data_IF_243686235562
#
_entry.id   IF_243686235562
#
_cell.length_a   1.000
_cell.length_b   1.000
_cell.length_c   1.000
_cell.angle_alpha   90.00
_cell.angle_beta   90.00
_cell.angle_gamma   90.00
#
_symmetry.space_group_name_H-M   'P 1'
#
loop_
_entity.id
_entity.type
_entity.pdbx_description
1 polymer ?
#
# COMPACT_ATOMS: atom_id res chain seq x y z
N UNK A 1 -11.94 20.12 15.00
CA UNK A 1 -11.65 19.48 13.45
C UNK A 1 -12.66 17.66 13.99
N UNK A 2 -12.61 17.05 12.94
CA UNK A 2 -12.80 15.61 13.19
C UNK A 2 -12.72 15.31 11.54
N UNK A 3 -12.52 13.95 11.27
CA UNK A 3 -12.81 12.88 10.07
C UNK A 3 -13.66 11.87 10.06
N UNK A 4 -14.53 11.82 8.92
CA UNK A 4 -15.20 10.44 8.79
C UNK A 4 -14.51 9.50 7.50
N UNK A 5 -13.86 8.92 7.36
CA UNK A 5 -13.20 7.92 6.57
C UNK A 5 -13.93 6.65 5.76
N UNK A 6 -13.99 6.40 4.91
CA UNK A 6 -15.00 5.60 4.24
C UNK A 6 -13.87 4.80 3.03
N UNK A 7 -14.06 3.44 3.17
CA UNK A 7 -13.59 2.51 2.28
C UNK A 7 -15.02 2.27 1.40
N UNK A 8 -15.19 1.81 -0.14
CA UNK A 8 -16.02 1.23 -0.50
C UNK A 8 -16.31 1.27 -2.33
N UNK A 9 -17.01 0.47 -2.58
CA UNK A 9 -17.46 0.63 -3.97
C UNK A 9 -17.88 1.43 -4.74
N UNK A 10 -17.47 2.28 -5.45
CA UNK A 10 -18.18 3.62 -6.79
C UNK A 10 -18.56 2.65 -7.83
N UNK A 11 -19.60 3.34 -8.56
CA UNK A 11 -19.59 3.19 -10.10
C UNK A 11 -20.21 4.39 -11.16
N UNK A 12 -19.26 4.24 -11.60
CA UNK A 12 -19.37 5.37 -13.27
C UNK A 12 -19.98 4.44 -14.45
N UNK A 13 -21.11 5.11 -14.90
CA UNK A 13 -21.24 4.43 -16.20
C UNK A 13 -20.35 5.18 -16.98
N UNK A 14 -19.22 4.57 -17.45
CA UNK A 14 -18.30 5.05 -18.03
C UNK A 14 -18.61 4.56 -19.59
N UNK A 15 -18.37 5.48 -20.63
CA UNK A 15 -18.93 5.22 -21.77
C UNK A 15 -17.49 4.47 -23.17
N UNK A 16 -16.42 4.61 -22.27
CA UNK A 16 -15.71 3.73 -22.74
C UNK A 16 -14.44 3.38 -22.46
N UNK A 17 -14.61 2.41 -21.58
CA UNK A 17 -13.71 1.75 -20.46
C UNK A 17 -12.39 1.51 -21.43
N UNK A 18 -11.32 1.66 -20.42
CA UNK A 18 -9.88 1.41 -21.48
C UNK A 18 -8.57 1.79 -19.98
N UNK A 19 -7.52 1.68 -20.59
CA UNK A 19 -6.12 2.28 -19.88
C UNK A 19 -6.16 1.41 -18.31
N UNK A 20 -6.86 0.02 -18.65
CA UNK A 20 -6.83 -0.71 -17.54
C UNK A 20 -7.38 -0.73 -16.27
N UNK A 21 -6.92 0.05 -15.11
CA UNK A 21 -7.81 0.01 -14.01
C UNK A 21 -7.98 1.87 -13.91
N UNK A 22 -7.58 2.33 -14.92
CA UNK A 22 -7.92 3.87 -15.47
C UNK A 22 -9.79 4.24 -15.53
N UNK A 23 -10.21 3.23 -16.24
CA UNK A 23 -11.20 3.92 -16.55
C UNK A 23 -11.75 2.29 -16.56
N UNK A 24 -12.74 2.09 -15.74
CA UNK A 24 -13.60 1.06 -15.48
C UNK A 24 -14.73 1.66 -14.99
N UNK A 25 -16.24 0.97 -14.71
CA UNK A 25 -17.43 1.06 -14.23
C UNK A 25 -17.31 0.60 -12.78
N UNK A 26 -16.70 -0.28 -12.33
CA UNK A 26 -16.94 -0.31 -10.98
C UNK A 26 -15.26 -0.07 -10.15
N UNK A 27 -14.98 0.76 -9.00
CA UNK A 27 -13.43 0.81 -8.51
C UNK A 27 -14.12 0.40 -7.10
N UNK A 28 -12.66 1.31 -6.09
CA UNK A 28 -12.90 0.95 -4.63
C UNK A 28 -12.48 2.28 -4.37
N UNK A 29 -12.98 3.12 -3.57
CA UNK A 29 -12.25 4.34 -3.11
C UNK A 29 -12.18 4.14 -1.80
N UNK A 30 -10.94 5.26 -1.45
CA UNK A 30 -10.24 5.19 0.25
C UNK A 30 -10.48 6.99 0.50
N UNK A 31 -11.64 7.24 0.47
CA UNK A 31 -12.19 8.68 1.14
C UNK A 31 -12.47 9.06 2.69
N UNK A 32 -12.22 10.59 2.69
CA UNK A 32 -12.14 11.08 3.97
C UNK A 32 -12.96 12.40 3.94
N UNK A 33 -14.15 12.97 4.91
CA UNK A 33 -14.66 13.53 4.79
C UNK A 33 -14.13 14.73 6.10
N UNK A 34 -12.85 15.77 6.30
CA UNK A 34 -12.65 16.44 7.20
C UNK A 34 -13.73 17.62 7.42
N UNK A 35 -13.91 17.56 8.56
CA UNK A 35 -14.92 18.30 8.87
C UNK A 35 -14.20 19.84 10.07
N UNK A 36 -13.86 21.18 9.09
CA UNK A 36 -13.55 21.70 10.07
C UNK A 36 -14.09 23.47 9.88
N UNK A 37 -13.37 24.11 10.78
CA UNK A 37 -14.47 25.57 11.36
C UNK A 37 -13.41 26.14 10.01
N UNK A 38 -14.81 27.21 9.53
CA UNK A 38 -14.20 28.06 8.76
C UNK A 38 -13.40 29.11 8.85
N UNK A 39 -12.70 29.14 7.88
CA UNK A 39 -11.21 30.03 7.93
C UNK A 39 -9.77 29.51 8.61
N UNK A 40 -10.32 28.17 8.96
CA UNK A 40 -9.12 27.00 9.18
C UNK A 40 -8.39 26.62 8.02
N UNK A 41 -9.54 26.60 6.92
CA UNK A 41 -9.78 25.35 5.70
C UNK A 41 -8.32 25.64 5.01
N UNK A 42 -7.71 26.39 4.95
CA UNK A 42 -6.34 26.33 4.21
C UNK A 42 -5.44 25.48 4.43
N UNK A 43 -5.22 26.03 6.11
CA UNK A 43 -4.35 25.54 6.87
C UNK A 43 -4.98 23.29 6.62
N UNK A 44 -6.12 23.44 6.93
CA UNK A 44 -5.84 21.84 7.01
C UNK A 44 -6.07 21.26 5.51
N UNK A 45 -6.65 21.92 4.29
CA UNK A 45 -6.32 21.33 3.22
C UNK A 45 -4.58 20.99 2.82
N UNK A 46 -3.60 21.89 3.12
CA UNK A 46 -2.24 21.96 3.00
C UNK A 46 -1.82 20.87 3.90
N UNK A 47 -2.48 20.84 4.88
CA UNK A 47 -2.09 19.38 5.68
C UNK A 47 -2.16 18.06 5.08
N UNK A 48 -3.44 18.27 4.75
CA UNK A 48 -4.10 16.58 4.51
C UNK A 48 -2.93 16.74 2.78
N UNK A 49 -2.76 17.74 2.07
CA UNK A 49 -2.11 17.56 0.95
C UNK A 49 -0.89 16.86 1.12
N UNK A 50 0.38 17.31 2.20
CA UNK A 50 1.51 17.10 2.45
C UNK A 50 1.74 15.34 3.46
N UNK A 51 0.23 15.61 4.57
CA UNK A 51 0.21 14.14 5.11
C UNK A 51 0.16 13.00 3.95
N UNK A 52 -0.64 13.12 2.83
CA UNK A 52 -1.02 12.27 1.95
C UNK A 52 -0.31 12.09 0.68
N UNK A 53 0.40 13.15 0.59
CA UNK A 53 1.76 12.91 -0.47
C UNK A 53 2.91 12.10 0.58
N UNK A 54 3.18 12.45 2.19
CA UNK A 54 3.69 11.83 3.43
C UNK A 54 3.53 9.84 2.98
N UNK A 55 2.05 9.54 3.09
CA UNK A 55 1.82 8.31 3.47
C UNK A 55 2.18 7.38 2.16
N UNK A 56 2.50 7.98 0.59
CA UNK A 56 2.79 7.50 -0.98
C UNK A 56 4.15 6.82 -0.51
N UNK A 57 4.74 8.15 -0.05
CA UNK A 57 6.72 7.96 0.14
C UNK A 57 7.56 7.12 1.26
N UNK A 58 6.37 7.21 2.22
CA UNK A 58 6.61 6.37 3.50
C UNK A 58 6.05 4.81 3.25
N UNK A 59 5.25 4.43 2.34
CA UNK A 59 4.72 3.10 1.59
C UNK A 59 5.61 2.75 0.24
N UNK A 60 6.82 3.50 0.17
CA UNK A 60 8.16 3.59 -0.86
C UNK A 60 7.73 3.64 -2.27
N UNK A 61 6.97 4.49 -2.47
CA UNK A 61 6.91 5.07 -4.14
C UNK A 61 7.94 6.65 -3.53
N UNK A 62 8.67 6.14 -4.55
CA UNK A 62 9.84 6.95 -4.96
C UNK A 62 9.22 8.40 -5.37
N UNK A 63 10.12 9.43 -4.44
CA UNK A 63 9.06 11.02 -5.08
C UNK A 63 9.28 11.68 -6.39
N UNK A 64 10.51 10.59 -6.67
CA UNK A 64 10.81 11.43 -8.32
C UNK A 64 9.49 11.13 -9.35
N UNK A 65 8.63 9.86 -8.61
CA UNK A 65 7.60 9.78 -9.56
C UNK A 65 5.86 10.08 -8.96
N UNK A 66 5.84 10.94 -8.11
CA UNK A 66 4.78 11.72 -7.60
C UNK A 66 4.95 13.61 -7.78
N UNK A 67 3.53 13.49 -8.10
CA UNK A 67 3.77 15.34 -8.32
C UNK A 67 2.68 15.98 -7.54
N UNK A 68 2.61 17.31 -7.20
CA UNK A 68 1.30 17.59 -6.89
C UNK A 68 0.75 18.43 -8.18
N UNK A 69 -0.75 18.29 -8.30
CA UNK A 69 -0.80 19.29 -9.63
C UNK A 69 -1.78 19.81 -9.10
N UNK A 70 -1.75 21.02 -8.92
CA UNK A 70 -3.32 22.07 -8.97
C UNK A 70 -4.05 22.24 -10.45
N UNK A 71 -5.44 21.85 -10.40
CA UNK A 71 -6.61 22.46 -10.49
C UNK A 71 -6.90 23.80 -11.73
N UNK A 72 -6.43 23.67 -12.66
CA UNK A 72 -6.68 25.22 -13.41
C UNK A 72 -8.50 25.67 -12.95
N UNK A 73 -8.66 27.14 -13.43
CA UNK A 73 -10.20 27.67 -13.24
C UNK A 73 -11.15 26.75 -14.36
N UNK A 74 -10.59 25.71 -15.57
CA UNK A 74 -11.56 24.99 -16.15
C UNK A 74 -12.12 23.71 -15.48
N UNK A 75 -11.12 23.40 -15.06
CA UNK A 75 -11.34 22.00 -14.25
C UNK A 75 -11.63 21.84 -12.71
N UNK A 76 -11.60 23.03 -11.91
CA UNK A 76 -12.22 23.21 -10.60
C UNK A 76 -13.78 23.06 -10.72
N UNK A 77 -14.01 22.51 -10.08
CA UNK A 77 -15.60 21.74 -9.77
C UNK A 77 -16.15 23.55 -8.94
N UNK A 78 -17.51 23.69 -9.25
CA UNK A 78 -18.02 24.87 -9.25
C UNK A 78 -18.17 25.02 -7.10
N UNK A 79 -18.07 24.30 -6.95
CA UNK A 79 -18.16 24.41 -5.33
C UNK A 79 -16.59 24.05 -4.48
N UNK A 80 -15.48 23.85 -5.13
CA UNK A 80 -14.67 23.72 -4.36
C UNK A 80 -13.87 24.93 -4.43
N UNK A 81 -12.98 25.32 -3.41
CA UNK A 81 -12.18 26.65 -3.59
C UNK A 81 -10.81 26.11 -4.18
N UNK A 82 -10.56 25.09 -3.63
CA UNK A 82 -8.99 24.60 -4.69
C UNK A 82 -9.06 23.00 -4.39
N UNK A 83 -8.30 22.44 -5.26
CA UNK A 83 -8.37 21.28 -5.75
C UNK A 83 -7.26 21.02 -6.23
N UNK A 84 -6.01 20.03 -5.97
CA UNK A 84 -4.98 19.52 -5.69
C UNK A 84 -4.81 17.99 -6.14
N UNK A 85 -4.30 17.49 -7.40
CA UNK A 85 -3.92 15.89 -7.00
C UNK A 85 -2.77 15.71 -7.19
N UNK A 86 -2.95 14.48 -6.16
CA UNK A 86 -1.15 13.51 -6.34
C UNK A 86 -1.57 13.02 -7.58
N UNK A 87 -0.71 12.87 -8.52
CA UNK A 87 -0.24 12.39 -9.71
C UNK A 87 0.91 11.50 -9.69
N UNK A 88 0.80 10.28 -10.07
CA UNK A 88 2.25 8.95 -10.09
C UNK A 88 2.63 9.14 -11.87
N UNK A 89 3.75 8.78 -11.97
CA UNK A 89 4.44 8.59 -13.21
C UNK A 89 4.34 7.38 -13.38
N UNK A 90 3.15 7.26 -14.66
CA UNK A 90 3.42 5.61 -14.81
C UNK A 90 4.25 5.61 -16.07
N UNK A 91 5.32 4.59 -15.93
CA UNK A 91 5.83 4.28 -17.03
C UNK A 91 5.38 3.38 -18.24
N UNK A 92 4.24 3.43 -18.83
CA UNK A 92 3.88 3.25 -19.75
C UNK A 92 3.15 4.53 -20.54
N UNK A 93 2.94 4.21 -22.02
CA UNK A 93 3.14 5.24 -22.97
C UNK A 93 1.54 6.11 -23.17
N UNK A 94 0.70 4.86 -22.86
CA UNK A 94 -0.54 5.01 -22.23
C UNK A 94 -1.00 5.53 -21.39
N UNK A 95 -0.09 5.91 -20.38
CA UNK A 95 -0.67 6.35 -18.86
C UNK A 95 -0.13 7.57 -18.49
N UNK A 96 1.15 7.42 -18.45
CA UNK A 96 2.12 8.65 -18.26
C UNK A 96 1.25 9.32 -17.35
N UNK A 97 1.50 10.62 -16.54
CA UNK A 97 0.95 11.45 -15.44
C UNK A 97 -0.29 10.83 -15.52
N UNK A 98 -1.07 10.44 -14.08
CA UNK A 98 -2.29 9.68 -13.90
C UNK A 98 -2.28 10.06 -12.08
N UNK A 99 -3.48 10.65 -12.16
CA UNK A 99 -3.96 11.22 -10.57
C UNK A 99 -4.44 9.34 -10.08
N UNK A 100 -3.75 9.77 -9.08
CA UNK A 100 -4.01 8.73 -7.42
C UNK A 100 -4.57 9.47 -6.95
N UNK A 101 -4.88 10.57 -6.27
CA UNK A 101 -5.74 11.07 -4.97
C UNK A 101 -5.91 12.51 -5.30
N UNK A 102 -7.15 13.38 -5.58
CA UNK A 102 -7.88 14.51 -5.42
C UNK A 102 -7.72 14.90 -4.01
N UNK A 103 -7.27 16.11 -3.84
CA UNK A 103 -8.02 16.71 -2.38
C UNK A 103 -8.37 18.07 -2.55
N UNK A 104 -9.61 18.25 -2.07
CA UNK A 104 -10.56 19.00 -2.33
C UNK A 104 -11.10 19.97 -1.38
N UNK A 105 -11.25 21.36 -1.27
CA UNK A 105 -11.88 22.40 0.06
C UNK A 105 -12.85 22.83 -0.64
N UNK A 106 -13.74 22.07 -0.68
CA UNK A 106 -15.04 22.26 -0.66
C UNK A 106 -16.15 22.65 -0.19
N UNK A 107 -15.43 23.84 0.77
CA UNK A 107 -16.04 24.85 1.60
C UNK A 107 -17.42 24.42 2.32
N UNK A 108 -19.01 24.62 2.59
CA UNK A 108 -19.72 24.42 3.01
C UNK A 108 -20.59 23.66 2.39
N UNK A 109 -20.09 23.96 1.00
CA UNK A 109 -21.46 22.91 0.02
C UNK A 109 -22.27 21.90 0.09
N UNK A 110 -21.51 20.91 1.02
CA UNK A 110 -21.79 19.42 0.58
C UNK A 110 -22.82 19.63 1.65
N UNK A 111 -22.94 20.17 2.71
CA UNK A 111 -23.25 20.55 4.44
C UNK A 111 -25.10 21.35 3.91
N UNK A 112 -24.85 22.79 3.25
CA UNK A 112 -25.89 23.21 3.11
C UNK A 112 -27.02 22.31 2.13
N UNK A 113 -26.53 21.83 0.66
CA UNK A 113 -27.41 21.31 0.15
C UNK A 113 -27.99 20.03 0.87
N UNK A 114 -27.50 19.33 1.68
CA UNK A 114 -27.77 18.42 2.51
C UNK A 114 -28.96 18.60 3.35
N UNK A 115 -28.62 19.77 4.15
CA UNK A 115 -29.70 20.17 4.61
C UNK A 115 -30.48 20.80 4.06
N UNK A 116 -30.98 21.59 3.37
CA UNK A 116 -31.55 22.36 2.61
C UNK A 116 -32.86 21.07 1.71
N UNK A 117 -32.25 20.08 1.27
CA UNK A 117 -32.89 18.63 1.03
C UNK A 117 -33.80 18.26 1.97
N UNK A 118 -33.12 17.94 3.31
CA UNK A 118 -33.68 17.13 4.04
C UNK A 118 -34.10 18.02 4.80
N UNK A 119 -34.19 19.50 5.51
CA UNK A 119 -34.59 19.53 6.70
C UNK A 119 -34.08 19.61 7.80
N UNK A 120 -33.27 18.58 8.10
CA UNK A 120 -32.08 18.28 8.92
C UNK A 120 -31.00 19.48 9.04
N UNK A 121 -30.73 20.18 10.97
CA UNK A 121 -29.69 20.95 10.90
C UNK A 121 -28.45 20.30 11.01
N UNK A 122 -27.41 20.53 10.00
CA UNK A 122 -26.11 20.01 10.08
C UNK A 122 -25.18 21.16 10.65
N UNK A 123 -25.61 22.38 11.04
CA UNK A 123 -24.53 23.03 11.84
C UNK A 123 -24.18 22.47 12.81
N UNK A 124 -22.58 22.84 13.24
CA UNK A 124 -21.81 23.22 14.21
C UNK A 124 -22.27 23.62 15.33
N UNK A 125 -22.60 23.78 16.41
CA UNK A 125 -22.94 24.58 17.96
C UNK A 125 -21.55 24.75 18.54
N UNK A 126 -20.77 25.39 18.25
CA UNK A 126 -19.26 26.41 18.85
C UNK A 126 -20.13 26.83 20.53
N UNK A 127 -20.09 26.09 21.49
CA UNK A 127 -20.74 26.64 22.68
C UNK A 127 -19.73 27.06 23.70
N UNK A 128 -18.21 27.39 23.81
CA UNK A 128 -17.48 28.27 23.99
C UNK A 128 -17.52 29.57 23.37
N UNK A 129 -17.89 29.68 21.95
CA UNK A 129 -17.92 31.14 21.22
C UNK A 129 -19.32 31.22 21.14
N UNK A 130 -20.71 30.53 20.99
CA UNK A 130 -21.62 31.06 21.34
C UNK A 130 -22.14 31.34 19.91
N UNK A 131 -21.39 30.03 19.20
CA UNK A 131 -21.98 30.58 17.66
C UNK A 131 -22.42 29.01 16.59
N UNK A 132 -23.19 29.44 15.78
CA UNK A 132 -23.53 28.08 14.94
C UNK A 132 -23.02 28.55 13.43
N UNK A 133 -22.29 27.60 12.97
CA UNK A 133 -21.72 27.38 11.73
C UNK A 133 -22.05 26.13 10.78
N UNK A 134 -21.60 26.22 9.64
CA UNK A 134 -21.54 24.66 8.37
C UNK A 134 -20.27 24.61 8.54
N UNK A 135 -19.38 23.33 9.34
CA UNK A 135 -18.31 23.13 9.15
C UNK A 135 -17.70 23.26 7.41
N UNK A 136 -16.30 23.33 7.34
CA UNK A 136 -16.13 23.24 6.05
C UNK A 136 -15.33 21.84 5.90
N UNK A 137 -15.28 21.50 4.51
CA UNK A 137 -14.71 20.42 4.04
C UNK A 137 -14.03 19.71 3.77
N UNK A 138 -12.84 19.18 3.67
CA UNK A 138 -11.65 18.87 3.06
C UNK A 138 -11.83 17.30 2.75
N UNK A 139 -11.42 17.19 1.65
CA UNK A 139 -11.79 15.88 1.00
C UNK A 139 -10.54 15.63 0.60
N UNK A 140 -9.61 14.31 1.27
CA UNK A 140 -8.94 13.15 0.27
C UNK A 140 -9.81 12.32 -0.47
N UNK A 141 -9.82 12.38 -1.53
CA UNK A 141 -10.56 11.04 -2.31
C UNK A 141 -9.30 10.37 -3.21
N UNK A 142 -8.52 9.28 -2.28
CA UNK A 142 -8.05 8.39 -3.71
C UNK A 142 -8.53 6.95 -3.91
N UNK A 143 -8.00 6.75 -5.06
CA UNK A 143 -8.37 5.52 -5.62
C UNK A 143 -7.76 4.17 -5.44
N UNK A 144 -8.51 3.78 -4.43
CA UNK A 144 -7.74 2.05 -3.84
C UNK A 144 -6.75 1.21 -4.83
N UNK A 145 -7.92 1.48 -5.95
CA UNK A 145 -7.12 0.21 -7.16
C UNK A 145 -5.64 0.55 -8.16
N UNK A 146 -5.98 2.36 -8.34
CA UNK A 146 -5.01 3.09 -9.01
C UNK A 146 -3.70 3.24 -7.76
N UNK A 147 -3.94 3.43 -6.42
CA UNK A 147 -3.00 3.07 -5.43
C UNK A 147 -1.95 2.03 -5.46
N UNK A 148 -2.89 1.17 -5.25
CA UNK A 148 -2.20 -0.54 -5.69
C UNK A 148 -1.48 -0.72 -6.91
N UNK A 149 -1.92 -0.22 -8.50
CA UNK A 149 -1.02 -0.40 -9.52
C UNK A 149 -0.03 0.34 -9.01
N UNK A 150 -0.18 2.18 -8.91
CA UNK A 150 1.41 2.61 -9.05
C UNK A 150 2.42 1.90 -7.51
N UNK A 151 1.65 1.57 -6.47
CA UNK A 151 2.72 0.91 -6.26
C UNK A 151 3.85 -0.23 -5.99
N UNK A 152 2.73 -1.35 -7.46
CA UNK A 152 3.14 -2.59 -7.80
C UNK A 152 4.22 -2.17 -8.91
N UNK A 153 3.96 -0.97 -9.62
CA UNK A 153 4.96 -0.33 -10.56
C UNK A 153 5.98 0.40 -10.17
N UNK A 154 5.88 0.99 -8.81
CA UNK A 154 6.99 1.51 -8.55
C UNK A 154 7.71 0.47 -7.69
N UNK A 155 7.50 -0.58 -7.26
CA UNK A 155 8.12 -2.05 -6.44
C UNK A 155 9.31 -2.47 -7.83
N UNK A 156 8.68 -2.70 -9.26
CA UNK A 156 8.96 -3.64 -10.03
C UNK A 156 10.27 -3.00 -10.27
N UNK A 157 11.75 -4.11 -10.14
CA UNK A 157 13.15 -4.22 -10.64
C UNK A 157 13.04 -5.47 -11.52
N UNK A 158 13.64 -4.96 -12.23
CA UNK A 158 14.84 -6.28 -12.86
C UNK A 158 16.37 -5.76 -12.06
N UNK A 159 16.81 -6.62 -11.90
CA UNK A 159 18.14 -6.64 -11.02
C UNK A 159 19.35 -7.65 -11.68
N UNK A 160 20.41 -7.25 -12.18
CA UNK A 160 21.27 -8.08 -11.77
C UNK A 160 22.02 -8.80 -10.31
N UNK A 161 21.95 -10.05 -10.68
CA UNK A 161 22.11 -10.38 -9.01
C UNK A 161 22.94 -11.82 -9.22
N UNK A 162 23.96 -12.19 -8.68
CA UNK A 162 24.27 -13.32 -8.44
C UNK A 162 23.54 -14.73 -8.07
N UNK A 163 23.94 -15.94 -8.88
CA UNK A 163 23.94 -16.69 -8.54
C UNK A 163 23.94 -17.80 -7.62
N UNK A 164 24.07 -19.10 -7.47
CA UNK A 164 24.61 -20.18 -6.01
C UNK A 164 26.01 -20.14 -6.55
N UNK A 165 26.06 -19.94 -7.82
CA UNK A 165 28.04 -20.28 -8.55
C UNK A 165 28.47 -18.60 -8.57
N UNK A 166 27.48 -17.47 -7.88
CA UNK A 166 28.55 -16.47 -8.39
C UNK A 166 28.29 -15.81 -9.42
N UNK A 167 27.57 -16.41 -10.82
CA UNK A 167 27.49 -15.70 -11.79
C UNK A 167 26.12 -14.81 -11.72
N UNK A 168 26.55 -13.62 -12.32
CA UNK A 168 25.35 -12.76 -12.54
C UNK A 168 24.52 -12.96 -13.17
N UNK A 169 22.74 -13.19 -12.71
CA UNK A 169 21.99 -13.45 -13.50
C UNK A 169 20.83 -12.72 -13.30
N UNK A 170 20.17 -12.02 -14.28
CA UNK A 170 18.69 -11.19 -14.28
C UNK A 170 17.82 -11.65 -13.51
N UNK A 171 16.98 -10.73 -12.23
CA UNK A 171 15.76 -11.38 -11.70
C UNK A 171 15.09 -9.98 -11.45
N UNK A 172 13.55 -10.52 -11.51
CA UNK A 172 12.67 -9.75 -11.24
C UNK A 172 12.31 -9.80 -9.56
N UNK A 173 12.29 -8.64 -9.29
CA UNK A 173 11.78 -8.93 -7.79
C UNK A 173 10.79 -7.12 -7.99
N UNK A 174 9.80 -7.82 -7.17
CA UNK A 174 8.58 -6.71 -6.16
C UNK A 174 9.52 -6.39 -5.27
N UNK A 175 10.24 -4.93 -5.08
CA UNK A 175 10.50 -4.35 -3.66
C UNK A 175 8.95 -3.78 -3.15
N UNK A 176 7.99 -4.18 -2.90
CA UNK A 176 7.41 -3.84 -2.47
C UNK A 176 7.69 -3.48 -0.73
N UNK A 177 6.84 -2.55 0.04
CA UNK A 177 7.37 -1.95 1.16
C UNK A 177 6.53 -3.64 2.33
N UNK A 178 7.22 -3.38 3.45
CA UNK A 178 6.90 -5.12 3.55
C UNK A 178 5.28 -4.70 4.62
N UNK A 179 5.04 -3.54 4.82
CA UNK A 179 3.16 -3.85 4.79
C UNK A 179 2.78 -3.85 4.02
N UNK A 180 3.06 -3.65 2.93
CA UNK A 180 2.13 -4.25 1.88
C UNK A 180 2.70 -5.17 0.46
N UNK A 181 3.65 -6.07 1.09
CA UNK A 181 4.14 -7.09 0.35
C UNK A 181 2.60 -8.22 0.98
N UNK A 182 2.20 -8.92 0.00
CA UNK A 182 0.61 -10.27 0.36
C UNK A 182 1.24 -11.02 1.04
N UNK A 183 2.63 -11.86 0.85
CA UNK A 183 3.33 -12.48 1.62
C UNK A 183 4.05 -12.13 2.96
N UNK A 184 4.12 -11.97 4.10
CA UNK A 184 5.68 -11.58 4.85
C UNK A 184 6.53 -12.58 4.70
N UNK A 185 6.34 -14.46 4.43
CA UNK A 185 6.83 -15.23 4.87
C UNK A 185 6.50 -16.23 3.58
N UNK A 186 7.91 -16.84 3.09
CA UNK A 186 7.47 -18.11 2.95
C UNK A 186 8.52 -18.95 3.34
N UNK A 187 7.74 -19.94 3.63
CA UNK A 187 8.78 -21.58 4.40
C UNK A 187 8.81 -22.38 3.53
N UNK A 188 10.54 -22.52 2.70
CA UNK A 188 10.94 -23.83 2.05
C UNK A 188 11.75 -24.65 2.09
N UNK A 189 11.48 -25.74 2.35
CA UNK A 189 12.38 -26.88 2.86
C UNK A 189 13.62 -27.21 1.72
N UNK A 190 14.57 -27.85 2.08
CA UNK A 190 15.30 -27.85 0.61
C UNK A 190 15.45 -29.06 0.20
N UNK A 191 14.80 -29.74 0.57
CA UNK A 191 14.30 -30.93 -0.11
C UNK A 191 12.42 -31.66 0.65
N UNK A 192 11.98 -32.34 -0.61
CA UNK A 192 10.40 -32.96 -0.42
C UNK A 192 10.88 -34.24 0.53
N UNK A 193 12.08 -34.42 1.23
CA UNK A 193 12.39 -35.95 1.81
C UNK A 193 11.61 -35.57 2.88
N UNK A 194 10.79 -36.90 3.31
CA UNK A 194 9.88 -37.14 4.72
C UNK A 194 11.00 -36.52 5.78
N UNK A 195 12.05 -36.65 5.83
CA UNK A 195 12.70 -36.33 7.50
C UNK A 195 13.12 -34.82 7.28
N UNK A 196 12.75 -33.90 6.49
CA UNK A 196 12.74 -32.37 6.69
C UNK A 196 11.03 -31.95 6.41
N UNK A 197 10.45 -32.75 6.06
CA UNK A 197 8.85 -32.15 5.96
C UNK A 197 8.72 -31.63 7.33
N UNK A 198 8.87 -32.82 8.53
CA UNK A 198 7.93 -32.74 9.97
C UNK A 198 8.58 -31.03 10.23
N UNK A 199 9.65 -30.65 10.28
CA UNK A 199 10.70 -29.79 10.83
C UNK A 199 9.89 -28.54 9.66
N UNK A 200 9.62 -28.56 8.88
CA UNK A 200 9.70 -27.64 7.52
C UNK A 200 7.72 -27.01 8.20
N UNK A 201 7.06 -28.02 8.42
CA UNK A 201 5.46 -27.74 8.78
C UNK A 201 5.62 -27.16 10.29
N UNK A 202 6.79 -27.52 10.91
CA UNK A 202 7.21 -26.91 12.49
C UNK A 202 7.34 -25.98 12.37
N UNK A 203 8.28 -25.19 11.23
CA UNK A 203 8.22 -23.88 11.28
C UNK A 203 7.73 -23.04 10.45
N UNK A 204 6.73 -23.71 9.51
CA UNK A 204 5.38 -23.26 8.73
C UNK A 204 4.17 -22.39 9.84
N UNK A 205 3.92 -23.66 10.73
CA UNK A 205 2.73 -23.56 11.77
C UNK A 205 3.41 -22.60 12.65
N UNK A 206 4.90 -22.22 12.97
CA UNK A 206 5.05 -21.09 13.89
C UNK A 206 4.98 -19.69 13.72
N UNK A 207 5.43 -19.82 12.28
CA UNK A 207 5.32 -18.18 11.81
C UNK A 207 3.63 -17.84 11.20
N UNK A 208 3.15 -18.74 10.47
CA UNK A 208 1.65 -18.60 10.01
C UNK A 208 0.55 -17.82 11.00
N UNK A 209 0.84 -17.81 11.93
CA UNK A 209 0.30 -17.57 13.21
C UNK A 209 -0.03 -16.14 13.07
N UNK A 210 1.14 -15.40 12.87
CA UNK A 210 0.83 -13.96 13.42
C UNK A 210 1.47 -13.47 11.75
N UNK A 211 1.95 -13.66 10.46
CA UNK A 211 2.22 -13.60 9.41
C UNK A 211 1.26 -14.24 8.46
N UNK A 212 0.91 -13.68 7.00
CA UNK A 212 0.60 -13.78 5.90
C UNK A 212 1.73 -14.84 5.50
N UNK A 213 1.64 -16.14 5.06
CA UNK A 213 3.00 -17.18 5.12
C UNK A 213 2.42 -17.93 4.17
N UNK A 214 3.68 -18.33 3.46
CA UNK A 214 3.33 -19.53 1.95
C UNK A 214 3.93 -20.77 2.70
N UNK A 215 3.54 -21.86 2.14
CA UNK A 215 4.66 -22.85 1.98
C UNK A 215 4.89 -23.85 0.70
N UNK A 216 6.31 -24.05 0.25
CA UNK A 216 6.31 -24.36 -1.01
C UNK A 216 7.49 -24.95 -1.20
N UNK A 217 7.52 -26.51 -1.08
CA UNK A 217 8.66 -27.15 -1.40
C UNK A 217 8.79 -28.01 -3.18
N UNK A 218 8.02 -27.63 -3.88
CA UNK A 218 7.95 -27.32 -5.53
C UNK A 218 9.53 -26.99 -6.31
N UNK A 219 9.72 -27.92 -6.72
CA UNK A 219 11.14 -27.55 -7.72
C UNK A 219 12.18 -27.24 -6.97
N UNK A 220 13.52 -26.27 -7.66
CA UNK A 220 14.53 -26.40 -7.13
C UNK A 220 14.85 -25.36 -6.36
N UNK A 221 15.34 -24.74 -5.07
CA UNK A 221 15.48 -23.91 -4.05
C UNK A 221 15.34 -22.45 -4.70
N UNK A 222 16.56 -22.03 -5.55
CA UNK A 222 16.41 -21.06 -6.31
C UNK A 222 15.85 -20.95 -6.91
N UNK A 223 14.39 -21.40 -7.59
CA UNK A 223 13.61 -21.24 -8.49
C UNK A 223 12.22 -20.66 -7.38
N UNK A 224 12.08 -21.27 -6.22
CA UNK A 224 11.52 -20.89 -4.96
C UNK A 224 11.75 -19.57 -4.69
N UNK A 225 12.88 -19.05 -4.25
CA UNK A 225 13.02 -17.86 -4.18
C UNK A 225 12.65 -16.83 -5.27
N UNK A 226 13.40 -17.40 -6.31
CA UNK A 226 12.85 -16.47 -7.64
C UNK A 226 10.93 -16.24 -7.76
N UNK A 227 9.96 -17.18 -7.20
CA UNK A 227 8.53 -16.87 -7.52
C UNK A 227 8.77 -15.89 -6.32
N UNK A 228 9.22 -16.15 -5.11
CA UNK A 228 9.19 -15.22 -3.86
C UNK A 228 9.62 -13.71 -4.17
N UNK A 229 10.40 -13.55 -4.87
CA UNK A 229 11.10 -12.43 -4.66
C UNK A 229 10.18 -11.44 -5.84
N UNK A 230 9.64 -12.44 -7.09
CA UNK A 230 8.31 -11.99 -8.39
C UNK A 230 7.06 -11.57 -7.36
N UNK A 231 6.94 -11.70 -6.31
CA UNK A 231 5.42 -11.43 -6.19
C UNK A 231 5.65 -10.64 -4.50
N UNK A 232 7.41 -10.71 -4.48
CA UNK A 232 7.74 -9.31 -3.38
C UNK A 232 7.57 -9.57 -2.00
N UNK A 233 7.47 -11.18 -1.44
CA UNK A 233 7.93 -11.85 -0.35
C UNK A 233 9.44 -11.39 0.02
N UNK A 234 9.24 -10.35 1.65
CA UNK A 234 10.36 -9.90 2.40
C UNK A 234 11.15 -10.76 2.78
N UNK A 235 10.73 -12.57 3.47
CA UNK A 235 11.40 -13.27 3.90
C UNK A 235 11.48 -14.51 3.72
N UNK A 236 12.20 -15.07 3.06
CA UNK A 236 12.52 -16.53 2.75
C UNK A 236 12.96 -17.48 3.88
N UNK A 237 12.49 -18.70 4.44
CA UNK A 237 12.59 -19.56 5.71
C UNK A 237 13.28 -20.85 5.11
N UNK A 238 14.27 -21.03 4.65
CA UNK A 238 14.82 -22.44 4.42
C UNK A 238 15.78 -23.14 5.08
N UNK A 239 15.02 -24.91 5.46
CA UNK A 239 15.24 -25.45 6.43
C UNK A 239 15.39 -26.72 5.60
N UNK A 240 17.23 -26.74 5.83
CA UNK A 240 18.24 -27.53 5.23
C UNK A 240 18.00 -29.05 6.15
N UNK A 241 19.22 -29.42 5.35
CA UNK A 241 19.39 -30.77 6.81
C UNK A 241 19.88 -30.81 7.74
N UNK A 242 21.24 -29.65 7.77
CA UNK A 242 21.59 -29.11 8.86
C UNK A 242 20.80 -28.67 9.88
N UNK A 243 19.34 -27.89 9.57
CA UNK A 243 17.92 -27.59 10.76
C UNK A 243 18.11 -28.62 11.51
N UNK A 244 18.29 -30.38 11.10
CA UNK A 244 17.96 -31.29 11.66
C UNK A 244 18.56 -31.46 13.44
N UNK A 245 19.89 -31.35 13.19
CA UNK A 245 20.96 -31.29 14.07
C UNK A 245 21.20 -29.98 14.79
N UNK A 246 20.74 -28.66 14.44
CA UNK A 246 21.42 -27.56 14.73
C UNK A 246 19.94 -26.54 15.44
N UNK A 247 19.24 -27.53 14.96
CA UNK A 247 17.76 -26.25 14.84
C UNK A 247 17.44 -25.15 15.01
N UNK A 248 18.44 -24.87 13.69
CA UNK A 248 18.74 -23.38 13.29
C UNK A 248 17.82 -23.51 11.63
N UNK A 249 17.44 -22.20 11.25
CA UNK A 249 16.83 -21.95 9.69
C UNK A 249 17.63 -20.92 8.99
N UNK A 250 17.64 -21.39 7.79
CA UNK A 250 18.24 -19.53 6.81
C UNK A 250 17.31 -19.02 6.83
N UNK A 251 17.44 -17.83 6.72
CA UNK A 251 16.28 -16.65 6.81
C UNK A 251 16.65 -15.90 5.35
N UNK A 252 16.63 -15.83 4.50
CA UNK A 252 16.65 -14.53 3.23
C UNK A 252 15.81 -13.75 3.01
N UNK A 253 16.60 -12.40 3.64
CA UNK A 253 16.07 -11.21 2.85
C UNK A 253 16.23 -11.48 1.58
N UNK A 254 14.74 -10.20 1.28
CA UNK A 254 14.96 -10.61 -0.45
C UNK A 254 15.06 -9.00 -1.39
N UNK A 255 15.58 -7.93 -0.22
CA UNK A 255 15.97 -6.75 -1.26
C UNK A 255 17.71 -7.15 -1.08
N UNK A 256 18.13 -7.43 0.42
CA UNK A 256 19.95 -7.50 0.44
C UNK A 256 20.24 -8.98 -0.67
N UNK A 257 19.31 -9.98 -0.32
CA UNK A 257 19.76 -11.49 -0.83
C UNK A 257 20.18 -11.72 0.89
N UNK A 258 20.76 -10.98 1.33
CA UNK A 258 21.73 -11.89 2.49
C UNK A 258 20.54 -13.06 3.05
N UNK A 259 21.83 -13.82 3.86
CA UNK A 259 21.14 -15.05 4.27
C UNK A 259 21.66 -14.94 6.08
N UNK A 260 20.63 -15.25 6.82
CA UNK A 260 21.10 -15.43 8.35
C UNK A 260 20.75 -16.75 9.00
N UNK A 261 21.43 -17.39 9.47
CA UNK A 261 21.01 -18.92 10.30
C UNK A 261 20.76 -18.36 11.62
N UNK A 262 19.45 -18.50 11.58
CA UNK A 262 18.73 -18.07 13.49
C UNK A 262 18.03 -19.31 13.57
N UNK A 263 17.77 -19.84 15.36
CA UNK A 263 17.42 -20.68 15.83
C UNK A 263 16.17 -20.30 15.69
N UNK A 264 15.38 -21.79 15.44
CA UNK A 264 13.58 -22.28 15.31
C UNK A 264 13.12 -21.17 16.54
N UNK A 265 13.54 -20.84 17.78
CA UNK A 265 13.17 -20.49 19.03
C UNK A 265 13.18 -19.21 19.04
N UNK A 266 14.47 -18.71 18.67
CA UNK A 266 14.49 -17.22 17.78
C UNK A 266 13.85 -16.34 16.71
N UNK A 267 13.39 -17.58 15.82
CA UNK A 267 12.56 -17.18 14.76
C UNK A 267 11.54 -16.01 14.91
N UNK A 268 10.34 -16.17 15.48
CA UNK A 268 9.44 -15.45 15.95
C UNK A 268 10.06 -13.84 16.17
N UNK A 269 11.00 -13.56 17.30
CA UNK A 269 11.47 -12.35 17.61
C UNK A 269 12.24 -11.82 16.38
N UNK A 270 12.90 -12.88 16.09
CA UNK A 270 13.64 -12.28 14.64
C UNK A 270 13.01 -11.28 13.83
N UNK A 271 11.96 -11.85 13.06
CA UNK A 271 10.66 -11.35 12.24
C UNK A 271 10.22 -10.73 13.07
N UNK A 272 9.78 -10.31 14.29
CA UNK A 272 8.66 -9.02 14.88
C UNK A 272 9.35 -8.09 14.67
N UNK A 273 10.84 -7.70 14.85
CA UNK A 273 11.93 -6.73 14.90
C UNK A 273 11.78 -6.22 13.55
N UNK A 274 11.36 -6.84 12.74
CA UNK A 274 11.87 -6.64 10.43
C UNK A 274 10.39 -5.86 9.79
N UNK A 275 9.13 -7.23 11.16
CA UNK A 275 7.96 -7.12 9.65
C UNK A 275 7.07 -6.25 10.70
N UNK A 276 5.90 -5.82 10.52
CA UNK A 276 5.06 -5.35 10.87
C UNK A 276 4.28 -6.24 11.46
N UNK A 277 3.78 -6.09 12.92
CA UNK A 277 2.87 -7.11 13.61
C UNK A 277 1.27 -6.92 12.76
N UNK A 278 1.13 -8.17 12.16
CA UNK A 278 -0.12 -8.16 12.16
C UNK A 278 -1.07 -8.63 12.89
#
# INVERSE_FOLDING_TARGET
PFGIAQMGKSFRNEITPGNFVFRTREFEQMEMEYFVEPGTDEQWHQYWIDERLRWYVDLGIRPENLRIREHGEAELSHYAKRTVDIDYYFPDESMGWSELEGLANRTDFDLKAHQEASGQDLTYYDQPNDRRYHPYVIEPAAGATRATLAFLFDAYRVESAPDAKGELQERVVLKLDKRLAPYKVAVLPLSKKETLTPTAREVFDLVKVRWMSEYDETQSIGRRYRRQDEIGTPYCITVDFDTLDDRAVTVRDRDSMQQDRVAIEALEAYLAQRLPGC
#
